data_IF_283343353518
#
_entry.id   IF_283343353518
#
_cell.length_a   1.000
_cell.length_b   1.000
_cell.length_c   1.000
_cell.angle_alpha   90.00
_cell.angle_beta   90.00
_cell.angle_gamma   90.00
#
_symmetry.space_group_name_H-M   'P 1'
#
loop_
_entity.id
_entity.type
_entity.pdbx_description
1 polymer ?
#
# COMPACT_ATOMS: atom_id res chain seq x y z
N UNK A 1 -6.32 -53.38 -9.89
CA UNK A 1 -5.43 -52.91 -9.55
C UNK A 1 -5.35 -51.81 -8.58
N UNK A 2 -4.79 -52.04 -7.27
CA UNK A 2 -4.39 -49.98 -7.12
C UNK A 2 -3.64 -49.31 -7.62
N UNK A 3 -4.62 -48.22 -7.33
CA UNK A 3 -3.97 -47.04 -7.78
C UNK A 3 -3.00 -46.42 -7.18
N UNK A 4 -1.61 -46.10 -7.39
CA UNK A 4 -0.67 -45.62 -6.14
C UNK A 4 -0.54 -44.26 -6.76
N UNK A 5 -0.35 -43.72 -5.78
CA UNK A 5 -0.35 -41.91 -5.69
C UNK A 5 0.78 -41.31 -5.18
N UNK A 6 1.48 -40.32 -5.59
CA UNK A 6 2.88 -39.77 -5.43
C UNK A 6 2.36 -38.14 -6.03
N UNK A 7 3.41 -37.47 -4.67
CA UNK A 7 3.71 -36.11 -4.44
C UNK A 7 4.82 -35.56 -4.87
N UNK A 8 5.40 -34.67 -5.57
CA UNK A 8 6.94 -33.86 -5.43
C UNK A 8 6.77 -33.11 -4.28
N UNK A 9 8.12 -33.53 -3.91
CA UNK A 9 8.66 -32.89 -2.48
C UNK A 9 10.22 -32.36 -2.66
N UNK A 10 10.81 -31.18 -2.88
CA UNK A 10 11.82 -30.81 -3.09
C UNK A 10 12.56 -31.39 -4.24
N UNK A 11 11.66 -31.53 -5.51
CA UNK A 11 12.44 -32.71 -6.54
C UNK A 11 12.21 -34.15 -6.05
N UNK A 12 11.77 -34.61 -5.00
CA UNK A 12 11.61 -36.44 -5.07
C UNK A 12 10.48 -36.76 -4.74
N UNK A 13 10.09 -38.16 -5.40
CA UNK A 13 8.90 -38.60 -5.52
C UNK A 13 8.56 -39.23 -4.01
N UNK A 14 7.61 -38.98 -3.68
CA UNK A 14 7.20 -39.34 -2.16
C UNK A 14 5.60 -40.23 -2.54
N UNK A 15 5.43 -41.26 -2.22
CA UNK A 15 4.17 -41.85 -2.19
C UNK A 15 3.54 -41.84 -1.32
N UNK A 16 2.28 -41.89 -1.49
CA UNK A 16 1.30 -41.33 -0.93
C UNK A 16 -0.08 -41.83 -0.19
N UNK A 17 -1.02 -42.12 0.55
CA UNK A 17 -1.69 -42.36 0.12
C UNK A 17 -2.97 -41.78 -0.66
N UNK A 18 -4.30 -42.03 -0.96
CA UNK A 18 -5.25 -41.14 -2.00
C UNK A 18 -5.85 -40.23 -0.85
N UNK A 19 -5.63 -40.39 0.18
CA UNK A 19 -6.54 -39.39 0.74
C UNK A 19 -5.55 -37.97 1.01
N UNK A 20 -4.36 -38.46 0.95
CA UNK A 20 -3.52 -36.86 1.04
C UNK A 20 -3.11 -36.76 -0.02
N UNK A 21 -3.03 -37.28 -1.00
CA UNK A 21 -2.93 -37.09 -2.64
C UNK A 21 -3.99 -36.02 -3.13
N UNK A 22 -5.50 -36.30 -2.71
CA UNK A 22 -6.71 -35.67 -3.05
C UNK A 22 -7.09 -34.25 -2.18
N UNK A 23 -6.39 -34.32 -0.69
CA UNK A 23 -6.21 -33.28 -0.13
C UNK A 23 -5.36 -31.55 -0.39
N UNK A 24 -3.72 -32.54 -0.80
CA UNK A 24 -2.64 -31.68 -1.48
C UNK A 24 -3.15 -31.12 -2.46
N UNK A 25 -4.05 -31.68 -3.97
CA UNK A 25 -4.64 -31.12 -5.14
C UNK A 25 -5.55 -30.06 -4.42
N UNK A 26 -6.54 -30.23 -3.69
CA UNK A 26 -7.51 -29.08 -3.08
C UNK A 26 -6.97 -28.11 -2.79
N UNK A 27 -6.22 -28.05 -1.75
CA UNK A 27 -5.24 -26.77 -1.29
C UNK A 27 -4.66 -26.27 -3.12
N UNK A 28 -4.01 -27.34 -3.46
CA UNK A 28 -3.14 -26.52 -4.63
C UNK A 28 -4.10 -25.74 -5.76
N UNK A 29 -5.34 -26.10 -5.94
CA UNK A 29 -6.26 -25.26 -6.76
C UNK A 29 -7.17 -24.33 -6.41
N UNK A 30 -6.83 -24.04 -4.86
CA UNK A 30 -8.04 -23.02 -3.91
C UNK A 30 -6.84 -21.91 -3.85
N UNK A 31 -5.79 -22.55 -3.81
CA UNK A 31 -4.37 -21.37 -3.81
C UNK A 31 -4.32 -20.48 -5.24
N UNK A 32 -4.68 -21.69 -6.02
CA UNK A 32 -4.79 -20.99 -7.81
C UNK A 32 -6.03 -20.20 -7.85
N UNK A 33 -7.04 -20.36 -7.78
CA UNK A 33 -8.13 -19.55 -7.08
C UNK A 33 -8.02 -18.30 -6.73
N UNK A 34 -7.33 -18.79 -5.49
CA UNK A 34 -7.31 -17.16 -4.85
C UNK A 34 -6.48 -16.32 -5.54
N UNK A 35 -5.01 -16.58 -6.08
CA UNK A 35 -4.42 -15.65 -7.23
C UNK A 35 -5.22 -15.47 -8.05
N UNK A 36 -6.25 -15.97 -9.00
CA UNK A 36 -6.90 -15.05 -9.77
C UNK A 36 -7.75 -14.28 -9.22
N UNK A 37 -8.63 -14.28 -8.23
CA UNK A 37 -9.73 -13.51 -7.89
C UNK A 37 -8.17 -12.22 -7.09
N UNK A 38 -7.30 -12.19 -6.68
CA UNK A 38 -6.37 -11.32 -6.33
C UNK A 38 -6.09 -10.29 -7.54
N UNK A 39 -5.85 -11.30 -8.72
CA UNK A 39 -5.66 -10.89 -10.12
C UNK A 39 -6.77 -10.12 -10.32
N UNK A 40 -7.86 -10.38 -10.58
CA UNK A 40 -8.91 -10.17 -11.03
C UNK A 40 -9.79 -8.25 -10.28
N UNK A 41 -9.40 -8.82 -9.02
CA UNK A 41 -9.72 -7.70 -8.47
C UNK A 41 -8.91 -5.77 -7.77
N UNK A 42 -7.27 -6.53 -9.10
CA UNK A 42 -6.23 -5.57 -9.06
C UNK A 42 -5.95 -5.61 -7.34
N UNK A 43 -5.64 -6.37 -6.26
CA UNK A 43 -4.94 -6.25 -5.13
C UNK A 43 -4.19 -6.28 -5.57
N UNK A 44 -3.28 -4.86 -4.88
CA UNK A 44 -2.28 -4.23 -4.93
C UNK A 44 -1.43 -5.21 -3.67
N UNK A 45 -0.54 -6.34 -4.27
CA UNK A 45 0.74 -6.65 -2.86
C UNK A 45 1.56 -5.44 -2.47
N UNK A 46 1.53 -4.75 -1.41
CA UNK A 46 2.21 -4.10 -1.09
C UNK A 46 3.93 -3.98 -1.44
N UNK A 47 4.29 -5.34 -2.12
CA UNK A 47 5.62 -5.45 -2.34
C UNK A 47 5.70 -5.39 -3.47
N UNK A 48 4.27 -4.82 -4.80
CA UNK A 48 4.64 -4.84 -5.86
C UNK A 48 4.92 -2.97 -6.09
N UNK A 49 4.73 -2.13 -5.07
CA UNK A 49 5.27 -1.05 -4.98
C UNK A 49 6.24 -0.83 -4.96
N UNK A 50 7.38 -1.55 -3.89
CA UNK A 50 8.72 -1.80 -4.07
C UNK A 50 9.80 -1.60 -5.08
N UNK A 51 9.29 -0.89 -5.79
CA UNK A 51 10.17 -0.91 -7.39
C UNK A 51 11.68 -0.54 -7.11
N UNK A 52 12.21 0.04 -6.35
CA UNK A 52 13.58 1.03 -6.06
C UNK A 52 14.30 0.69 -4.73
N UNK A 53 13.13 0.61 -3.83
CA UNK A 53 13.96 0.60 -2.06
C UNK A 53 12.98 1.72 -1.31
N UNK A 54 12.15 2.47 -1.74
CA UNK A 54 11.88 3.46 -1.60
C UNK A 54 10.50 3.59 -1.70
N UNK A 55 9.73 2.43 -1.03
CA UNK A 55 8.49 1.85 -0.84
C UNK A 55 7.45 3.71 -0.06
N UNK A 56 8.04 4.42 0.33
CA UNK A 56 7.29 5.60 1.15
C UNK A 56 6.81 6.68 0.01
N UNK A 57 7.73 6.79 -0.71
CA UNK A 57 7.74 7.49 -1.92
C UNK A 57 6.39 7.19 -3.35
N UNK A 58 6.88 5.75 -2.94
CA UNK A 58 5.47 5.64 -4.38
C UNK A 58 4.05 5.23 -3.75
N UNK A 59 3.62 5.39 -2.40
CA UNK A 59 2.43 5.70 -1.73
C UNK A 59 2.10 6.98 -1.53
N UNK A 60 2.94 8.11 -1.79
CA UNK A 60 2.61 9.34 -1.17
C UNK A 60 1.52 10.11 -1.85
N UNK A 61 0.85 10.67 -0.67
CA UNK A 61 -0.71 11.77 -1.48
C UNK A 61 -0.16 12.99 -2.22
N UNK A 62 0.59 12.99 -3.69
CA UNK A 62 0.86 14.24 -3.96
C UNK A 62 -0.35 15.56 -4.25
N UNK A 63 -1.79 15.08 -3.88
CA UNK A 63 -2.64 15.72 -3.61
C UNK A 63 -2.49 17.03 -2.75
N UNK A 64 -2.01 16.98 -1.38
CA UNK A 64 -1.93 17.72 -0.45
C UNK A 64 -0.46 17.97 0.06
N UNK A 65 -0.44 19.70 -0.26
CA UNK A 65 1.10 19.83 -0.25
C UNK A 65 1.09 20.85 0.73
N UNK A 66 2.03 19.99 2.00
CA UNK A 66 1.61 20.50 3.06
C UNK A 66 2.74 21.50 3.55
N UNK A 67 4.22 21.57 2.81
CA UNK A 67 4.72 22.82 2.94
C UNK A 67 3.75 24.37 2.45
N UNK A 68 3.55 24.07 1.25
CA UNK A 68 2.98 25.18 0.77
C UNK A 68 1.62 25.65 1.76
N UNK A 69 0.67 24.81 2.14
CA UNK A 69 -0.02 25.43 3.47
C UNK A 69 0.51 26.04 4.81
N UNK A 70 1.69 25.19 5.18
CA UNK A 70 2.06 25.74 6.36
C UNK A 70 2.70 27.12 5.77
N UNK A 71 3.70 27.88 5.04
CA UNK A 71 4.38 28.53 4.21
C UNK A 71 2.75 29.86 3.69
N UNK A 72 2.00 29.49 3.11
CA UNK A 72 0.69 30.08 3.31
C UNK A 72 0.30 30.57 4.95
N UNK A 73 -0.15 29.90 5.69
CA UNK A 73 -0.50 30.43 7.06
C UNK A 73 0.62 31.55 7.73
N UNK A 74 1.92 31.53 7.65
CA UNK A 74 2.72 32.32 8.30
C UNK A 74 2.75 33.40 7.39
N UNK A 75 2.77 33.58 5.52
CA UNK A 75 2.33 34.83 5.04
C UNK A 75 0.88 35.32 5.70
N UNK A 76 -0.23 34.65 5.94
CA UNK A 76 -1.12 35.29 6.99
C UNK A 76 -0.66 35.61 7.80
N UNK A 77 -0.16 34.99 8.71
CA UNK A 77 -0.32 35.37 10.03
C UNK A 77 1.09 36.98 9.94
N UNK A 78 1.70 36.63 8.91
CA UNK A 78 2.68 38.72 8.72
C UNK A 78 2.00 39.00 8.53
N UNK A 79 1.47 39.29 7.59
CA UNK A 79 0.44 39.83 7.32
C UNK A 79 -0.69 40.45 7.83
N UNK A 80 -1.56 39.93 8.62
CA UNK A 80 -2.56 40.32 9.59
C UNK A 80 -1.40 41.39 10.57
N UNK A 81 -0.40 40.89 11.36
CA UNK A 81 0.53 41.83 12.23
C UNK A 81 1.17 42.61 11.20
N UNK A 82 0.96 43.30 10.16
CA UNK A 82 0.95 44.46 9.74
C UNK A 82 0.24 45.00 9.54
N UNK A 83 -1.04 44.43 9.41
CA UNK A 83 -2.40 45.27 9.26
C UNK A 83 -2.86 46.09 10.70
N UNK A 84 -2.16 44.94 11.80
CA UNK A 84 -3.06 45.56 13.09
C UNK A 84 -2.19 46.92 13.54
N UNK A 85 -0.57 46.51 13.33
CA UNK A 85 0.04 47.89 13.75
C UNK A 85 -0.15 48.86 12.66
N UNK A 86 -0.84 48.93 11.42
CA UNK A 86 -1.09 50.02 10.91
C UNK A 86 -2.44 50.50 11.10
N UNK A 87 -3.01 49.85 12.11
CA UNK A 87 -4.11 49.89 12.72
C UNK A 87 -3.53 50.79 13.91
N UNK A 88 -3.15 50.21 14.65
CA UNK A 88 -2.54 51.22 16.03
C UNK A 88 -1.88 52.52 15.44
N UNK A 89 -1.05 52.35 14.74
CA UNK A 89 -0.56 54.07 14.40
C UNK A 89 -1.50 54.85 13.52
N UNK A 90 -2.52 54.90 12.75
CA UNK A 90 -3.44 54.98 12.22
C UNK A 90 -4.65 55.81 13.00
N UNK A 91 -4.56 54.89 14.54
CA UNK A 91 -5.35 56.06 15.88
C UNK A 91 -4.91 56.59 16.75
N UNK A 92 -3.17 56.47 16.49
CA UNK A 92 -2.34 57.44 17.01
C UNK A 92 -2.30 58.96 16.66
N UNK A 93 -2.76 58.95 15.06
CA UNK A 93 -3.13 60.27 14.40
C UNK A 93 -4.05 60.89 14.13
N UNK A 94 -5.16 60.48 14.99
CA UNK A 94 -6.20 61.62 14.65
C UNK A 94 -6.44 61.93 16.30
#
# INVERSE_FOLDING_TARGET
>A
MKKEYYLYVNGQKVSVSEQIYKVYWREKEHEKYLEQVDKKNHLLFFSSLDHDGHFIDNIVDQSVDVEKIVETQMMIESLRNAISRLNDEDMWRQ
#
